data_IF_725359990950
#
_entry.id   IF_725359990950
#
_cell.length_a   1.000
_cell.length_b   1.000
_cell.length_c   1.000
_cell.angle_alpha   90.00
_cell.angle_beta   90.00
_cell.angle_gamma   90.00
#
_symmetry.space_group_name_H-M   'P 1'
#
loop_
_entity.id
_entity.type
_entity.pdbx_description
1 polymer ?
#
# COMPACT_ATOMS: atom_id res chain seq x y z
N UNK A 1 -113.04 -63.09 -31.57
CA UNK A 1 -111.81 -62.77 -32.37
C UNK A 1 -110.90 -61.89 -30.88
N UNK A 2 -110.46 -63.16 -30.45
CA UNK A 2 -108.92 -62.14 -29.68
C UNK A 2 -108.24 -61.39 -29.89
N UNK A 3 -108.30 -60.20 -29.06
CA UNK A 3 -107.47 -59.02 -29.19
C UNK A 3 -106.00 -59.28 -28.34
N UNK A 4 -105.43 -60.46 -28.20
CA UNK A 4 -104.70 -60.53 -27.33
C UNK A 4 -102.91 -60.57 -27.86
N UNK A 5 -103.07 -60.05 -28.63
CA UNK A 5 -101.59 -59.91 -29.90
C UNK A 5 -100.60 -59.43 -30.10
N UNK A 6 -100.93 -57.70 -29.70
CA UNK A 6 -100.38 -57.13 -30.06
C UNK A 6 -99.38 -56.15 -28.70
N UNK A 7 -99.67 -56.51 -27.60
CA UNK A 7 -98.55 -55.84 -26.70
C UNK A 7 -97.50 -56.78 -25.91
N UNK A 8 -96.77 -56.55 -25.75
CA UNK A 8 -95.60 -57.00 -25.04
C UNK A 8 -95.97 -57.00 -23.84
N UNK A 9 -95.73 -58.29 -23.31
CA UNK A 9 -95.64 -58.12 -21.84
C UNK A 9 -95.18 -57.88 -20.95
N UNK A 10 -94.08 -57.10 -21.22
CA UNK A 10 -92.79 -56.39 -20.68
C UNK A 10 -93.55 -54.83 -20.48
N UNK A 11 -94.76 -54.49 -21.30
CA UNK A 11 -94.74 -53.11 -21.59
C UNK A 11 -96.21 -52.94 -20.62
N UNK A 12 -97.01 -53.72 -20.02
CA UNK A 12 -98.00 -54.13 -19.15
C UNK A 12 -97.41 -54.07 -17.62
N UNK A 13 -96.32 -55.06 -17.42
CA UNK A 13 -95.67 -54.92 -16.37
C UNK A 13 -95.01 -53.79 -15.54
N UNK A 14 -95.08 -52.46 -16.13
CA UNK A 14 -94.22 -51.58 -16.33
C UNK A 14 -95.51 -50.02 -15.60
N UNK A 15 -96.52 -50.28 -15.87
CA UNK A 15 -97.92 -49.78 -16.02
C UNK A 15 -98.84 -49.91 -14.38
N UNK A 16 -98.03 -51.39 -13.57
CA UNK A 16 -99.26 -51.50 -12.85
C UNK A 16 -98.45 -51.75 -11.16
N UNK A 17 -96.98 -50.78 -11.24
CA UNK A 17 -96.28 -50.80 -9.88
C UNK A 17 -96.89 -49.22 -9.40
N UNK A 18 -97.64 -49.06 -8.21
CA UNK A 18 -97.83 -48.04 -7.63
C UNK A 18 -96.57 -48.14 -6.33
N UNK A 19 -95.75 -48.49 -6.39
CA UNK A 19 -94.83 -48.13 -4.74
C UNK A 19 -93.71 -48.33 -5.60
N UNK A 20 -92.81 -46.83 -6.12
CA UNK A 20 -91.99 -46.65 -5.83
C UNK A 20 -91.57 -44.94 -5.46
N UNK A 21 -92.41 -44.78 -4.84
CA UNK A 21 -92.13 -43.26 -4.22
C UNK A 21 -92.14 -43.21 -2.43
N UNK A 22 -90.91 -44.42 -2.39
CA UNK A 22 -91.15 -44.72 -0.58
C UNK A 22 -89.26 -44.67 -0.54
N UNK A 23 -88.34 -44.71 -1.48
CA UNK A 23 -86.79 -44.67 -1.02
C UNK A 23 -86.71 -43.59 -1.35
N UNK A 24 -86.64 -43.14 0.15
CA UNK A 24 -86.03 -41.91 1.19
C UNK A 24 -84.29 -42.06 0.59
N UNK A 25 -84.36 -40.83 -0.08
CA UNK A 25 -82.80 -40.44 -0.19
C UNK A 25 -81.75 -41.05 0.57
N UNK A 26 -81.18 -41.68 1.17
CA UNK A 26 -79.75 -41.44 1.82
C UNK A 26 -79.16 -40.67 1.55
N UNK A 27 -78.96 -39.32 1.46
CA UNK A 27 -77.79 -38.37 1.02
C UNK A 27 -76.59 -38.65 0.89
N UNK A 28 -76.50 -39.43 1.95
CA UNK A 28 -75.09 -39.59 2.44
C UNK A 28 -75.18 -41.85 3.10
N UNK A 29 -74.01 -42.56 2.20
CA UNK A 29 -73.66 -43.33 2.60
C UNK A 29 -73.02 -43.66 4.11
N UNK A 30 -72.63 -44.20 4.85
CA UNK A 30 -71.86 -44.41 6.09
C UNK A 30 -70.49 -44.07 5.55
N UNK A 31 -69.71 -44.54 4.29
CA UNK A 31 -68.77 -44.52 3.77
C UNK A 31 -68.64 -43.40 3.25
N UNK A 32 -70.03 -42.15 2.79
CA UNK A 32 -69.56 -40.99 2.46
C UNK A 32 -69.33 -40.28 3.45
N UNK A 33 -70.25 -39.98 4.95
CA UNK A 33 -69.37 -39.82 5.89
C UNK A 33 -67.94 -39.80 6.30
N UNK A 34 -67.68 -40.98 6.11
CA UNK A 34 -66.07 -41.32 6.70
C UNK A 34 -65.63 -40.56 5.86
N UNK A 35 -65.82 -40.74 4.47
CA UNK A 35 -65.05 -39.47 3.26
C UNK A 35 -64.96 -38.66 3.79
N UNK A 36 -66.39 -37.96 4.00
CA UNK A 36 -66.26 -36.55 4.67
C UNK A 36 -65.56 -35.68 5.90
N UNK A 37 -65.67 -36.71 6.90
CA UNK A 37 -64.69 -36.47 7.61
C UNK A 37 -63.12 -36.28 7.41
N UNK A 38 -62.72 -37.28 6.82
CA UNK A 38 -61.35 -37.61 6.36
C UNK A 38 -61.26 -36.30 5.79
N UNK A 39 -61.75 -36.24 4.63
CA UNK A 39 -61.71 -34.41 3.86
C UNK A 39 -62.00 -33.33 4.55
N UNK A 40 -62.78 -32.94 5.77
CA UNK A 40 -62.73 -32.27 7.06
C UNK A 40 -61.81 -31.97 8.16
N UNK A 41 -60.78 -33.17 8.26
CA UNK A 41 -59.69 -33.61 9.34
C UNK A 41 -58.83 -32.91 8.29
N UNK A 42 -58.69 -33.44 7.09
CA UNK A 42 -57.22 -32.93 6.10
C UNK A 42 -57.36 -31.49 6.01
N UNK A 43 -58.43 -31.05 5.35
CA UNK A 43 -58.69 -29.71 5.65
C UNK A 43 -58.30 -28.48 6.60
N UNK A 44 -59.02 -29.32 8.08
CA UNK A 44 -58.93 -29.25 9.24
C UNK A 44 -57.13 -28.60 9.67
N UNK A 45 -56.47 -29.79 9.21
CA UNK A 45 -54.99 -30.20 9.35
C UNK A 45 -54.42 -29.24 8.19
N UNK A 46 -54.68 -28.83 6.99
CA UNK A 46 -54.45 -27.79 6.03
C UNK A 46 -54.28 -26.40 6.80
N UNK A 47 -55.49 -26.03 7.44
CA UNK A 47 -55.92 -24.78 8.12
C UNK A 47 -55.14 -24.39 9.31
N UNK A 48 -54.74 -25.52 10.16
CA UNK A 48 -53.61 -25.52 11.44
C UNK A 48 -52.22 -24.81 10.66
N UNK A 49 -51.69 -25.91 9.70
CA UNK A 49 -50.80 -26.19 9.17
C UNK A 49 -50.19 -24.56 8.27
N UNK A 50 -51.23 -23.90 8.11
CA UNK A 50 -51.30 -22.80 7.42
C UNK A 50 -51.12 -21.61 8.52
N UNK A 51 -51.56 -21.41 9.65
CA UNK A 51 -51.79 -20.65 10.85
C UNK A 51 -50.29 -20.94 11.56
N UNK A 52 -49.52 -22.30 11.49
CA UNK A 52 -49.06 -22.46 12.86
C UNK A 52 -47.46 -23.09 12.01
N UNK A 53 -47.43 -23.37 10.31
CA UNK A 53 -46.50 -23.51 9.61
C UNK A 53 -45.25 -21.82 9.20
N UNK A 54 -44.01 -22.58 9.36
CA UNK A 54 -42.85 -21.35 9.23
C UNK A 54 -42.86 -21.36 7.91
N UNK A 55 -42.67 -20.56 6.84
CA UNK A 55 -41.58 -20.60 5.38
C UNK A 55 -40.68 -19.73 5.71
N UNK A 56 -39.84 -19.76 5.77
CA UNK A 56 -38.33 -18.79 5.75
C UNK A 56 -38.36 -17.66 3.77
N UNK A 57 -39.05 -16.88 4.40
CA UNK A 57 -38.65 -15.84 3.49
C UNK A 57 -36.71 -15.62 3.01
N UNK A 58 -36.34 -16.10 2.17
CA UNK A 58 -34.45 -16.11 1.52
C UNK A 58 -34.99 -14.64 0.64
N UNK A 59 -33.37 -13.96 0.88
CA UNK A 59 -32.58 -13.09 -0.04
C UNK A 59 -31.72 -13.49 -0.47
N UNK A 60 -31.41 -13.51 -1.78
CA UNK A 60 -30.52 -13.92 -2.39
C UNK A 60 -29.75 -13.18 -2.84
N UNK A 61 -28.07 -13.72 -2.95
CA UNK A 61 -27.09 -12.70 -3.32
C UNK A 61 -25.90 -13.38 -3.50
N UNK A 62 -25.24 -12.64 -4.84
CA UNK A 62 -23.88 -13.21 -4.81
C UNK A 62 -22.49 -12.92 -3.87
N UNK A 63 -22.05 -13.90 -3.97
CA UNK A 63 -20.96 -14.01 -2.61
C UNK A 63 -19.59 -14.26 -3.26
N UNK A 64 -18.33 -14.12 -2.67
CA UNK A 64 -17.14 -14.13 -3.26
C UNK A 64 -16.49 -15.24 -1.30
N UNK A 65 -16.09 -16.03 -1.09
CA UNK A 65 -15.16 -16.97 -0.52
C UNK A 65 -13.77 -15.93 -0.41
N UNK A 66 -13.64 -15.35 0.70
CA UNK A 66 -12.00 -14.46 0.71
C UNK A 66 -11.53 -14.58 2.60
N UNK A 67 -10.44 -14.39 2.50
CA UNK A 67 -9.48 -14.83 3.90
C UNK A 67 -10.03 -13.41 4.82
N UNK A 68 -10.71 -13.92 6.15
CA UNK A 68 -11.07 -13.33 6.99
C UNK A 68 -10.46 -11.66 7.32
N UNK A 69 -10.55 -10.83 6.50
CA UNK A 69 -9.68 -9.89 6.97
C UNK A 69 -8.66 -9.58 5.92
N UNK A 70 -9.04 -10.42 4.80
CA UNK A 70 -8.27 -10.54 3.57
C UNK A 70 -8.36 -9.45 2.82
N UNK A 71 -7.86 -8.72 1.96
CA UNK A 71 -7.91 -7.50 0.95
C UNK A 71 -6.33 -8.63 -0.30
N UNK A 72 -6.67 -7.94 -1.43
CA UNK A 72 -5.61 -8.36 -2.22
C UNK A 72 -4.93 -6.50 -2.56
N UNK A 73 -3.58 -6.79 -2.30
CA UNK A 73 -2.65 -5.85 -2.62
C UNK A 73 -1.50 -5.93 -3.31
N UNK A 74 -1.15 -4.61 -4.34
CA UNK A 74 -0.75 -5.02 -5.11
C UNK A 74 0.85 -4.97 -4.57
N UNK A 75 1.82 -5.81 -5.22
CA UNK A 75 3.16 -5.65 -4.88
C UNK A 75 4.34 -4.84 -5.95
N UNK A 76 3.65 -3.30 -5.83
CA UNK A 76 4.46 -1.99 -7.12
C UNK A 76 5.81 -2.27 -7.25
N UNK A 77 6.40 -2.08 -8.73
CA UNK A 77 7.94 -1.41 -8.90
C UNK A 77 8.20 -0.10 -7.99
N UNK A 78 9.01 -0.42 -7.40
CA UNK A 78 9.90 1.15 -6.74
C UNK A 78 10.28 1.82 -7.24
N UNK A 79 11.18 1.47 -8.67
CA UNK A 79 11.92 1.92 -9.92
C UNK A 79 11.33 1.62 -10.82
N UNK A 80 12.11 2.38 -12.11
CA UNK A 80 11.96 2.11 -14.02
C UNK A 80 12.68 0.83 -13.80
N UNK A 81 12.21 -0.11 -14.86
CA UNK A 81 13.53 -0.48 -15.42
C UNK A 81 12.94 -1.86 -16.04
N UNK A 82 13.65 -2.98 -16.46
CA UNK A 82 13.14 -4.38 -17.11
C UNK A 82 13.07 -5.10 -15.97
N UNK A 83 12.11 -6.11 -15.47
CA UNK A 83 11.83 -6.92 -14.64
C UNK A 83 13.27 -8.47 -15.17
N UNK A 84 13.88 -8.56 -14.59
CA UNK A 84 14.96 -9.27 -14.85
C UNK A 84 14.57 -10.83 -14.43
N UNK A 85 13.80 -11.00 -13.13
CA UNK A 85 13.63 -12.06 -12.52
C UNK A 85 12.14 -11.96 -11.87
N UNK A 86 11.67 -13.23 -11.21
CA UNK A 86 10.63 -13.05 -10.96
C UNK A 86 11.35 -14.39 -9.62
N UNK A 87 11.28 -14.03 -8.51
CA UNK A 87 11.92 -14.74 -7.27
C UNK A 87 10.61 -15.58 -6.71
N UNK A 88 9.35 -15.79 -7.01
CA UNK A 88 8.19 -16.18 -6.08
C UNK A 88 7.08 -16.82 -7.47
N UNK A 89 6.53 -17.60 -7.31
CA UNK A 89 5.66 -18.14 -8.45
C UNK A 89 4.04 -18.12 -7.29
N UNK A 90 3.09 -18.17 -8.76
CA UNK A 90 1.55 -18.37 -8.05
C UNK A 90 1.32 -19.43 -6.89
N UNK A 91 0.71 -18.84 -6.21
CA UNK A 91 0.46 -19.97 -4.97
C UNK A 91 1.76 -19.58 -3.48
N UNK A 92 2.43 -19.57 -3.83
CA UNK A 92 3.50 -19.12 -2.90
C UNK A 92 3.24 -17.96 -1.83
N UNK A 93 3.72 -18.36 -0.29
CA UNK A 93 3.58 -17.47 0.47
C UNK A 93 5.21 -16.70 0.54
N UNK A 94 4.44 -15.55 0.97
CA UNK A 94 5.54 -14.47 1.28
C UNK A 94 5.68 -13.69 2.72
N UNK A 95 6.05 -13.20 3.08
CA UNK A 95 6.39 -12.36 4.35
C UNK A 95 6.55 -10.96 3.62
N UNK A 96 5.70 -10.15 4.92
CA UNK A 96 6.02 -8.57 4.85
C UNK A 96 7.61 -8.22 4.19
N UNK A 97 7.99 -7.32 3.49
CA UNK A 97 9.34 -6.83 3.28
C UNK A 97 10.21 -7.67 2.38
N UNK A 98 9.52 -8.94 2.31
CA UNK A 98 10.35 -10.52 1.11
C UNK A 98 10.49 -9.54 0.01
N UNK A 99 11.57 -9.91 -0.68
CA UNK A 99 12.17 -9.71 -2.11
C UNK A 99 11.12 -10.54 -3.12
N UNK A 100 10.59 -10.34 -3.75
CA UNK A 100 9.46 -10.77 -4.87
C UNK A 100 9.87 -10.79 -6.60
N UNK A 101 10.43 -9.72 -6.72
CA UNK A 101 10.95 -9.63 -7.83
C UNK A 101 11.92 -8.70 -8.07
N UNK A 102 13.19 -9.05 -9.05
CA UNK A 102 14.24 -7.83 -9.59
C UNK A 102 14.27 -7.35 -11.08
N UNK A 103 14.43 -5.63 -10.63
CA UNK A 103 14.70 -5.28 -11.77
C UNK A 103 15.95 -4.79 -12.06
N UNK A 104 16.08 -5.42 -13.53
CA UNK A 104 17.61 -4.04 -14.07
C UNK A 104 17.56 -2.62 -14.47
N UNK A 105 17.99 -1.49 -14.27
CA UNK A 105 18.06 -0.24 -14.93
C UNK A 105 19.35 -0.50 -15.86
N UNK A 106 19.80 -0.67 -16.84
CA UNK A 106 21.12 -0.41 -17.14
C UNK A 106 21.28 0.92 -17.38
N UNK A 107 20.58 2.13 -18.09
CA UNK A 107 20.61 3.57 -18.00
C UNK A 107 21.46 3.98 -16.85
N UNK A 108 20.45 3.41 -15.49
CA UNK A 108 20.60 4.19 -14.41
C UNK A 108 22.13 3.68 -13.70
N UNK A 109 22.67 2.02 -14.44
CA UNK A 109 24.35 1.64 -14.12
C UNK A 109 24.46 2.07 -14.97
N UNK A 110 24.94 2.64 -15.67
CA UNK A 110 25.59 3.75 -16.85
C UNK A 110 25.89 5.30 -16.27
N UNK A 111 24.87 5.66 -15.63
CA UNK A 111 25.18 6.94 -14.88
C UNK A 111 25.87 7.00 -13.68
N UNK A 112 25.59 5.99 -13.21
CA UNK A 112 26.45 5.45 -11.82
C UNK A 112 28.02 5.26 -12.46
N UNK A 113 28.26 4.23 -13.22
CA UNK A 113 29.60 4.33 -13.73
C UNK A 113 30.21 5.62 -14.23
N UNK A 114 29.82 6.26 -14.83
CA UNK A 114 29.74 7.61 -15.13
C UNK A 114 30.25 8.87 -13.77
N UNK A 115 28.93 9.15 -13.12
CA UNK A 115 29.46 9.75 -11.68
C UNK A 115 30.47 8.70 -11.09
N UNK A 116 30.98 7.64 -11.09
CA UNK A 116 32.29 7.05 -10.45
C UNK A 116 33.31 7.89 -11.17
N UNK A 117 33.46 7.44 -12.18
CA UNK A 117 34.26 8.44 -12.74
C UNK A 117 34.40 9.71 -12.89
N UNK A 118 33.22 10.66 -12.96
CA UNK A 118 33.82 11.67 -12.16
C UNK A 118 34.62 12.31 -11.00
N UNK A 119 33.75 11.22 -9.72
CA UNK A 119 34.33 11.18 -8.25
C UNK A 119 35.99 11.01 -8.57
N UNK A 120 36.44 9.80 -9.22
CA UNK A 120 37.87 10.03 -9.57
C UNK A 120 38.54 10.36 -10.29
N UNK A 121 38.43 11.26 -11.45
CA UNK A 121 38.83 12.42 -12.26
C UNK A 121 39.06 13.57 -10.87
N UNK A 122 37.72 14.08 -10.20
CA UNK A 122 38.51 14.82 -9.00
C UNK A 122 39.20 14.55 -8.00
N UNK A 123 39.21 13.33 -7.62
CA UNK A 123 40.43 13.01 -6.90
C UNK A 123 41.73 13.25 -7.37
N UNK A 124 41.88 13.21 -8.85
CA UNK A 124 42.94 12.98 -9.40
C UNK A 124 43.72 14.57 -9.62
N UNK A 125 42.63 15.11 -9.56
CA UNK A 125 42.74 16.84 -9.94
C UNK A 125 43.02 16.94 -8.56
N UNK A 126 42.47 16.62 -7.41
CA UNK A 126 43.07 17.19 -6.41
C UNK A 126 44.72 16.72 -5.70
N UNK A 127 44.90 15.28 -6.08
CA UNK A 127 46.08 15.42 -6.30
C UNK A 127 47.54 15.83 -6.59
N UNK A 128 46.68 16.11 -8.01
CA UNK A 128 47.96 17.29 -9.03
C UNK A 128 47.73 18.36 -8.66
N UNK A 129 46.59 18.98 -7.62
CA UNK A 129 46.80 20.48 -7.31
C UNK A 129 47.72 20.52 -5.76
N UNK A 130 47.77 19.33 -5.17
CA UNK A 130 48.07 19.31 -3.90
C UNK A 130 49.87 19.31 -4.36
N UNK A 131 50.39 18.67 -5.38
CA UNK A 131 51.54 18.86 -6.21
C UNK A 131 52.13 20.02 -6.45
N UNK A 132 51.30 20.52 -7.39
CA UNK A 132 51.36 21.99 -7.49
C UNK A 132 51.75 23.38 -6.03
N UNK A 133 50.86 22.88 -5.40
CA UNK A 133 50.88 23.89 -4.04
C UNK A 133 52.20 23.57 -3.24
N UNK A 134 52.21 22.51 -3.56
CA UNK A 134 54.04 22.35 -2.69
C UNK A 134 54.82 22.64 -3.18
N UNK A 135 55.34 22.80 -5.04
CA UNK A 135 56.45 23.02 -5.55
C UNK A 135 56.69 25.05 -5.35
N UNK A 136 54.60 25.28 -5.46
CA UNK A 136 54.77 26.94 -5.22
C UNK A 136 55.20 27.09 -3.75
N UNK A 137 54.80 25.92 -2.73
CA UNK A 137 55.45 26.67 -1.32
C UNK A 137 56.94 26.36 -1.12
N UNK A 138 57.40 25.44 -1.87
CA UNK A 138 59.04 25.51 -1.92
C UNK A 138 59.54 26.47 -2.36
N UNK A 139 59.31 27.43 -3.66
CA UNK A 139 59.79 28.57 -4.39
C UNK A 139 59.36 29.47 -3.82
N UNK A 140 58.09 29.73 -3.27
CA UNK A 140 58.16 30.99 -2.25
C UNK A 140 58.65 30.64 -1.09
N UNK A 141 58.96 29.43 -0.02
CA UNK A 141 59.62 29.61 0.72
C UNK A 141 61.00 30.10 0.77
N UNK A 142 62.21 29.45 -0.62
CA UNK A 142 63.39 30.21 -0.80
C UNK A 142 63.38 31.32 -1.24
N UNK A 143 62.36 31.55 -1.84
CA UNK A 143 62.38 33.41 -1.90
C UNK A 143 61.93 34.51 -0.77
N UNK A 144 61.50 34.07 0.11
CA UNK A 144 60.72 34.30 1.30
C UNK A 144 61.66 34.62 2.30
N UNK A 145 62.73 33.54 2.27
CA UNK A 145 64.38 33.24 3.21
C UNK A 145 65.03 34.21 2.84
N UNK A 146 65.37 34.13 1.14
CA UNK A 146 66.37 35.18 0.73
C UNK A 146 65.95 36.69 1.32
N UNK A 147 65.11 36.94 0.99
CA UNK A 147 64.02 38.11 0.96
C UNK A 147 64.40 38.87 2.56
N UNK A 148 63.96 37.80 3.49
CA UNK A 148 64.37 37.40 5.25
C UNK A 148 65.31 38.08 5.42
N UNK A 149 66.74 36.68 5.20
CA UNK A 149 68.11 37.54 5.19
C UNK A 149 68.70 38.87 4.95
N UNK A 150 68.01 39.70 4.12
CA UNK A 150 68.36 41.10 3.64
C UNK A 150 67.75 41.90 4.15
N UNK A 151 66.18 41.21 4.84
CA UNK A 151 65.85 42.50 5.64
C UNK A 151 66.42 42.34 7.03
N UNK A 152 66.70 41.21 7.38
CA UNK A 152 67.43 40.86 8.77
C UNK A 152 68.82 41.70 8.92
N UNK A 153 69.44 41.53 7.98
CA UNK A 153 70.83 42.57 7.30
C UNK A 153 70.87 44.13 7.87
N UNK A 154 69.85 44.70 6.75
CA UNK A 154 69.28 46.13 6.83
C UNK A 154 68.89 46.46 8.22
N UNK A 155 67.88 45.76 8.81
CA UNK A 155 67.64 45.36 10.72
C UNK A 155 68.35 46.00 11.24
N UNK A 156 69.30 45.29 11.45
CA UNK A 156 70.71 45.30 12.44
C UNK A 156 71.56 46.78 12.27
N UNK A 157 71.55 46.50 10.45
CA UNK A 157 72.45 48.26 10.40
C UNK A 157 71.67 48.90 10.75
N UNK A 158 70.48 49.86 10.57
CA UNK A 158 69.22 50.00 10.90
C UNK A 158 69.43 50.38 12.51
N UNK A 159 69.37 49.57 13.25
CA UNK A 159 69.30 49.14 14.95
C UNK A 159 70.44 50.08 15.13
N UNK A 160 72.04 49.14 14.52
CA UNK A 160 73.35 49.90 15.05
C UNK A 160 73.25 51.54 14.58
N UNK A 161 72.91 52.08 13.61
CA UNK A 161 73.06 53.47 13.18
C UNK A 161 72.09 53.98 14.71
N UNK A 162 70.62 53.43 14.58
CA UNK A 162 70.13 54.31 15.67
C UNK A 162 71.07 54.24 16.89
N UNK A 163 71.23 53.64 17.27
CA UNK A 163 72.23 53.43 18.63
C UNK A 163 73.04 54.57 18.58
N UNK A 164 74.09 54.04 17.78
CA UNK A 164 75.08 55.14 17.73
C UNK A 164 74.92 56.60 17.29
N UNK A 165 73.73 57.08 16.94
CA UNK A 165 73.08 58.31 16.75
C UNK A 165 72.27 59.26 18.34
N UNK A 166 71.75 57.67 19.18
CA UNK A 166 71.22 58.21 20.13
C UNK A 166 72.38 58.50 21.51
N UNK A 167 73.92 57.80 21.11
CA UNK A 167 74.50 58.29 22.10
C UNK A 167 75.42 59.48 21.57
N UNK A 168 75.57 59.70 20.28
CA UNK A 168 76.28 60.48 20.11
C UNK A 168 75.28 62.16 20.13
N UNK A 169 73.88 62.19 20.18
CA UNK A 169 73.17 62.84 21.10
C UNK A 169 72.94 63.31 22.11
N UNK A 170 73.37 62.25 23.07
CA UNK A 170 73.55 62.13 24.69
C UNK A 170 74.78 63.12 24.90
N UNK A 171 75.76 62.10 24.53
CA UNK A 171 77.12 63.14 24.45
C UNK A 171 76.70 65.01 24.48
N UNK A 172 76.19 65.36 23.21
CA UNK A 172 76.21 66.10 22.68
C UNK A 172 75.29 67.29 23.87
N UNK A 173 74.16 66.64 24.35
CA UNK A 173 73.64 66.98 25.53
C UNK A 173 74.43 67.21 26.78
N UNK A 174 75.13 66.09 26.97
CA UNK A 174 76.30 66.74 28.42
C UNK A 174 77.15 67.57 27.84
N UNK A 175 77.63 67.79 26.61
CA UNK A 175 78.58 69.09 26.40
C UNK A 175 78.15 69.85 26.30
N UNK A 176 76.42 70.35 25.92
CA UNK A 176 76.00 71.59 25.74
C UNK A 176 75.97 72.34 27.55
N UNK A 177 75.46 71.38 28.05
CA UNK A 177 75.60 71.43 29.68
C UNK A 177 76.68 72.02 29.96
N UNK A 178 77.84 71.41 29.70
CA UNK A 178 79.20 72.05 29.96
C UNK A 178 79.30 73.97 29.44
N UNK A 179 78.61 73.99 28.34
CA UNK A 179 78.73 75.37 27.20
C UNK A 179 79.54 74.85 26.00
N UNK A 180 80.24 73.77 25.96
CA UNK A 180 81.14 73.32 25.21
C UNK A 180 80.49 73.57 23.48
N UNK A 181 79.32 73.11 23.56
CA UNK A 181 78.87 72.84 21.84
C UNK A 181 77.81 73.96 21.90
N UNK A 182 77.48 74.38 20.62
CA UNK A 182 75.79 74.99 20.02
C UNK A 182 74.84 74.09 20.24
N UNK A 183 73.35 75.10 20.87
CA UNK A 183 72.61 74.13 20.55
C UNK A 183 71.86 73.68 18.80
N UNK A 184 72.50 74.52 17.75
CA UNK A 184 72.32 74.29 16.38
C UNK A 184 72.99 72.72 16.00
N UNK A 185 74.24 72.40 17.07
CA UNK A 185 74.58 71.15 16.43
C UNK A 185 73.67 70.29 17.41
N UNK A 186 72.92 70.51 18.92
CA UNK A 186 72.15 69.78 19.55
C UNK A 186 71.11 69.28 18.73
N UNK A 187 70.02 70.06 17.63
CA UNK A 187 69.19 70.22 17.16
C UNK A 187 69.51 69.62 15.77
N UNK A 188 70.65 69.39 15.07
CA UNK A 188 70.99 68.48 13.96
C UNK A 188 71.37 66.94 14.13
N UNK A 189 71.81 66.52 15.46
CA UNK A 189 72.10 65.40 16.35
C UNK A 189 70.72 64.64 16.73
N UNK A 190 69.47 65.66 17.10
CA UNK A 190 68.16 65.34 17.49
C UNK A 190 67.67 64.92 15.66
N UNK A 191 67.84 65.72 14.63
CA UNK A 191 66.96 65.18 13.53
C UNK A 191 67.55 63.87 12.37
N UNK A 192 68.99 63.87 12.93
CA UNK A 192 69.97 62.70 12.65
C UNK A 192 69.27 61.34 13.53
N UNK A 193 69.24 61.80 14.81
CA UNK A 193 68.04 60.64 15.87
C UNK A 193 66.96 60.06 14.72
N UNK A 194 65.83 61.26 14.57
CA UNK A 194 64.64 61.36 13.96
C UNK A 194 64.40 60.47 12.92
N UNK A 195 65.84 60.93 12.29
CA UNK A 195 65.84 59.97 10.71
C UNK A 195 66.30 58.78 10.48
N UNK A 196 67.74 58.44 11.41
CA UNK A 196 67.75 56.68 11.96
C UNK A 196 66.33 56.14 12.47
N UNK A 197 65.30 56.54 13.19
CA UNK A 197 64.05 55.94 13.68
C UNK A 197 63.05 55.73 12.73
N UNK A 198 62.77 56.43 11.68
CA UNK A 198 62.11 56.14 10.27
C UNK A 198 62.91 55.06 9.74
N UNK A 199 64.22 55.28 9.15
CA UNK A 199 64.52 54.23 8.55
C UNK A 199 64.64 52.94 9.35
N UNK A 200 64.48 52.81 10.64
CA UNK A 200 64.27 51.70 11.07
C UNK A 200 62.76 50.90 10.92
N UNK A 201 62.15 52.61 11.23
CA UNK A 201 60.34 51.68 11.23
C UNK A 201 60.11 51.54 9.71
N UNK A 202 60.83 51.98 8.97
CA UNK A 202 60.36 51.52 7.33
C UNK A 202 61.36 50.17 7.33
N UNK A 203 61.90 49.70 7.59
CA UNK A 203 62.51 48.28 7.71
C UNK A 203 61.98 47.32 8.77
N UNK A 204 61.17 47.78 9.53
CA UNK A 204 60.20 46.62 10.75
C UNK A 204 58.93 46.88 9.37
N UNK A 205 58.50 47.27 8.84
CA UNK A 205 57.00 47.79 8.30
C UNK A 205 57.82 46.68 7.00
N UNK A 206 58.74 46.31 6.33
CA UNK A 206 58.68 45.21 5.84
C UNK A 206 58.83 44.48 6.20
N UNK A 207 59.64 43.72 7.52
CA UNK A 207 59.15 42.49 7.86
C UNK A 207 57.98 42.14 8.00
N UNK A 208 56.86 42.91 8.72
CA UNK A 208 55.32 42.96 8.38
C UNK A 208 54.81 42.56 7.19
N UNK A 209 55.25 43.40 6.30
CA UNK A 209 54.39 43.07 5.01
C UNK A 209 55.04 41.57 4.36
N UNK A 210 56.45 41.17 4.41
CA UNK A 210 56.58 40.01 4.46
C UNK A 210 56.13 38.65 5.51
N UNK A 211 55.46 38.88 6.35
CA UNK A 211 54.67 38.41 7.42
C UNK A 211 53.39 37.99 6.48
N UNK A 212 53.01 39.39 6.36
CA UNK A 212 51.48 39.31 5.55
C UNK A 212 51.57 38.22 4.71
N UNK A 213 51.99 38.92 3.61
CA UNK A 213 52.37 38.01 1.96
C UNK A 213 52.71 36.29 2.23
N UNK A 214 53.46 35.68 3.48
CA UNK A 214 53.33 34.37 3.71
C UNK A 214 51.54 33.93 3.96
N UNK A 215 51.10 34.87 5.23
CA UNK A 215 49.96 34.34 5.36
C UNK A 215 49.11 34.54 4.35
N UNK A 216 49.23 35.57 3.48
CA UNK A 216 48.17 35.48 2.68
C UNK A 216 48.20 34.51 1.77
N UNK A 217 48.99 33.37 1.30
CA UNK A 217 49.81 32.64 0.35
C UNK A 217 49.19 31.74 0.89
N UNK A 218 49.31 31.54 2.15
CA UNK A 218 48.86 30.04 2.94
C UNK A 218 47.37 30.12 2.94
N UNK A 219 46.75 30.77 3.39
CA UNK A 219 45.14 31.41 3.18
C UNK A 219 44.88 30.38 1.60
N UNK A 220 45.39 31.36 0.93
CA UNK A 220 45.24 31.00 -0.22
C UNK A 220 45.13 29.73 -1.22
N UNK A 221 46.37 28.56 -0.53
CA UNK A 221 46.69 27.66 -0.76
C UNK A 221 45.17 26.64 0.02
N UNK A 222 45.21 27.20 1.19
CA UNK A 222 44.09 26.58 2.24
C UNK A 222 42.55 26.70 1.65
N UNK A 223 42.35 27.57 0.84
CA UNK A 223 41.10 28.18 0.19
C UNK A 223 40.61 26.97 -1.31
N UNK A 224 42.00 26.58 -1.54
CA UNK A 224 41.98 26.30 -3.47
C UNK A 224 41.42 24.66 -2.42
N UNK A 225 42.46 23.91 -1.41
CA UNK A 225 42.64 22.48 -1.53
C UNK A 225 41.23 22.19 -1.01
N UNK A 226 40.37 23.47 0.22
CA UNK A 226 38.68 23.52 0.75
C UNK A 226 37.85 23.34 -0.50
N UNK A 227 38.15 24.38 -1.69
CA UNK A 227 37.05 24.22 -3.12
C UNK A 227 37.15 22.67 -3.62
N UNK A 228 38.60 22.37 -3.71
CA UNK A 228 38.94 20.51 -4.35
C UNK A 228 38.02 19.63 -3.80
N UNK A 229 38.22 19.86 -2.03
CA UNK A 229 37.66 18.87 -1.33
C UNK A 229 36.13 18.58 -1.38
N UNK A 230 35.70 19.98 -1.76
CA UNK A 230 34.07 20.18 -1.51
C UNK A 230 33.47 19.78 -3.00
N UNK A 231 34.25 19.84 -4.00
CA UNK A 231 33.64 19.28 -4.87
C UNK A 231 33.93 18.03 -5.52
N UNK A 232 34.78 17.58 -4.85
CA UNK A 232 35.23 15.74 -4.19
C UNK A 232 33.71 15.59 -3.73
N UNK A 233 33.37 16.25 -2.28
CA UNK A 233 32.38 15.58 -1.11
C UNK A 233 30.83 16.20 -2.01
N UNK A 234 31.06 17.18 -3.13
CA UNK A 234 29.40 17.10 -3.80
C UNK A 234 29.22 15.65 -4.88
N UNK A 235 30.19 15.47 -5.29
CA UNK A 235 30.53 14.21 -6.43
C UNK A 235 29.77 12.95 -5.91
N UNK A 236 30.33 12.71 -4.75
CA UNK A 236 30.52 11.93 -3.54
C UNK A 236 28.74 11.77 -3.19
N UNK A 237 27.95 13.09 -2.98
CA UNK A 237 27.00 12.95 -2.85
C UNK A 237 25.97 12.28 -3.44
N UNK A 238 26.48 12.81 -4.90
CA UNK A 238 25.36 12.69 -5.71
C UNK A 238 25.37 11.13 -6.25
N UNK A 239 26.62 10.38 -6.33
CA UNK A 239 27.16 8.86 -6.36
C UNK A 239 25.75 8.39 -5.50
N UNK A 240 26.24 8.11 -3.96
CA UNK A 240 25.04 8.23 -2.57
C UNK A 240 24.11 8.20 -2.96
N UNK A 241 23.31 8.71 -3.44
CA UNK A 241 21.75 9.62 -4.07
C UNK A 241 21.12 8.58 -4.72
N UNK A 242 22.56 8.31 -5.85
CA UNK A 242 22.00 7.39 -7.45
C UNK A 242 22.39 5.55 -7.24
N UNK A 243 23.05 5.46 -5.75
CA UNK A 243 23.20 3.98 -5.29
C UNK A 243 21.86 4.06 -4.32
N UNK A 244 21.72 4.71 -3.52
CA UNK A 244 20.46 4.44 -2.86
C UNK A 244 19.09 4.66 -4.01
N UNK A 245 18.67 5.49 -4.82
CA UNK A 245 18.23 5.09 -5.67
C UNK A 245 17.91 3.68 -5.98
N UNK A 246 18.77 3.22 -7.25
CA UNK A 246 19.16 2.40 -7.53
C UNK A 246 18.53 0.98 -6.54
N UNK A 247 19.26 1.30 -5.72
CA UNK A 247 18.93 -0.03 -4.81
C UNK A 247 17.58 -0.03 -4.19
N UNK A 248 16.79 1.07 -4.08
CA UNK A 248 15.49 0.86 -3.87
C UNK A 248 14.65 0.18 -4.97
N UNK A 249 15.13 0.70 -6.47
CA UNK A 249 14.33 -0.01 -7.47
C UNK A 249 14.81 -0.97 -7.81
N UNK A 250 16.04 -1.18 -7.41
CA UNK A 250 16.32 -2.90 -8.24
C UNK A 250 15.21 -4.52 -7.30
N UNK A 251 14.97 -3.82 -6.81
CA UNK A 251 13.80 -4.83 -6.16
C UNK A 251 12.40 -4.41 -5.85
N UNK A 252 11.43 -5.61 -6.00
CA UNK A 252 10.00 -5.30 -5.55
C UNK A 252 10.20 -6.19 -4.17
N UNK A 253 9.46 -5.88 -3.26
CA UNK A 253 9.21 -6.83 -2.19
C UNK A 253 7.61 -5.97 -1.92
N UNK A 254 7.28 -7.45 -1.07
CA UNK A 254 6.09 -7.54 -0.49
C UNK A 254 5.09 -6.67 0.57
N UNK A 255 4.36 -6.09 0.00
CA UNK A 255 3.91 -5.11 1.22
C UNK A 255 3.24 -5.50 2.49
N UNK A 256 2.73 -6.46 2.30
CA UNK A 256 2.12 -7.38 3.45
C UNK A 256 2.65 -8.89 3.73
N UNK A 257 2.40 -9.66 4.39
CA UNK A 257 2.51 -11.06 4.88
C UNK A 257 1.32 -11.69 3.89
N UNK A 258 1.78 -12.26 2.63
CA UNK A 258 0.66 -13.00 2.17
C UNK A 258 0.39 -14.05 1.15
N UNK A 259 -0.21 -14.69 0.28
CA UNK A 259 -0.36 -15.60 -0.68
C UNK A 259 -0.32 -15.31 -2.14
N UNK A 260 0.74 -15.35 -3.18
CA UNK A 260 0.63 -14.52 -4.64
C UNK A 260 -0.36 -15.61 -5.25
N UNK A 261 -1.47 -14.38 -5.90
CA UNK A 261 -2.62 -14.58 -6.54
C UNK A 261 -2.84 -14.98 -7.75
N UNK A 262 -1.74 -13.69 -8.15
CA UNK A 262 -1.67 -13.55 -10.06
C UNK A 262 -0.30 -12.66 -10.02
N UNK A 263 0.44 -13.26 -11.25
CA UNK A 263 1.47 -12.15 -11.53
C UNK A 263 1.21 -11.98 -12.95
N UNK A 264 1.35 -10.46 -12.57
CA UNK A 264 0.84 -8.98 -13.59
C UNK A 264 1.97 -9.16 -14.35
N UNK A 265 3.08 -9.41 -14.34
CA UNK A 265 4.43 -8.80 -15.15
C UNK A 265 5.14 -10.08 -15.30
N UNK A 266 5.56 -10.43 -16.32
CA UNK A 266 6.43 -11.40 -16.98
C UNK A 266 8.07 -10.79 -16.84
N UNK A 267 8.89 -11.55 -16.97
CA UNK A 267 10.23 -11.63 -16.77
C UNK A 267 10.46 -10.65 -18.54
N UNK A 268 11.65 -10.13 -18.13
CA UNK A 268 11.31 -9.39 -19.71
C UNK A 268 10.64 -8.06 -20.17
N UNK A 269 9.30 -7.86 -18.99
CA UNK A 269 8.77 -6.46 -19.05
C UNK A 269 9.68 -5.65 -18.91
N UNK A 270 9.52 -3.99 -19.43
CA UNK A 270 9.17 -2.95 -18.93
C UNK A 270 8.41 -2.92 -18.34
N UNK A 271 9.00 -1.76 -16.51
CA UNK A 271 8.10 -1.26 -15.58
C UNK A 271 8.30 0.22 -15.70
N UNK A 272 7.43 1.23 -15.28
CA UNK A 272 7.40 1.84 -14.68
C UNK A 272 7.04 2.01 -13.28
N UNK A 273 7.78 3.10 -12.41
CA UNK A 273 7.81 3.19 -11.35
C UNK A 273 6.02 3.37 -10.67
N UNK A 274 5.74 2.70 -9.82
CA UNK A 274 4.61 2.49 -9.41
C UNK A 274 3.24 1.10 -9.94
N UNK A 275 4.00 0.73 -10.96
CA UNK A 275 3.50 -0.21 -11.61
C UNK A 275 3.41 -1.69 -11.20
N UNK A 276 2.33 -2.35 -11.10
CA UNK A 276 2.59 -3.51 -9.88
C UNK A 276 2.82 -4.83 -11.11
N UNK A 277 3.42 -5.53 -10.08
CA UNK A 277 4.31 -6.71 -10.33
C UNK A 277 3.54 -7.84 -10.29
N UNK A 278 3.13 -8.17 -9.10
CA UNK A 278 1.96 -8.87 -8.88
C UNK A 278 1.19 -8.61 -7.89
N UNK A 279 -0.01 -9.64 -7.56
CA UNK A 279 -0.97 -9.24 -6.39
C UNK A 279 -1.03 -10.26 -5.05
N UNK A 280 -1.15 -10.07 -4.16
CA UNK A 280 -0.62 -10.63 -3.10
C UNK A 280 -2.35 -10.72 -2.18
N UNK A 281 -2.91 -12.02 -1.74
CA UNK A 281 -4.01 -11.78 -1.28
C UNK A 281 -3.23 -12.08 0.51
N UNK A 282 -3.92 -10.83 1.28
CA UNK A 282 -3.34 -10.93 2.66
C UNK A 282 -4.59 -11.61 3.53
N UNK A 283 -4.60 -12.35 4.70
CA UNK A 283 -5.39 -12.44 5.73
C UNK A 283 -5.14 -13.69 6.40
N UNK A 284 -5.88 -13.98 7.70
CA UNK A 284 -5.92 -15.88 7.99
C UNK A 284 -6.08 -16.84 7.26
N UNK A 285 -6.35 -17.85 8.02
CA UNK A 285 -6.47 -18.98 7.45
C UNK A 285 -8.22 -19.31 7.37
N UNK A 286 -8.67 -18.39 8.21
CA UNK A 286 -10.48 -18.54 8.23
C UNK A 286 -10.67 -17.36 6.73
N UNK A 287 -11.73 -18.54 6.65
CA UNK A 287 -12.78 -18.00 4.96
C UNK A 287 -13.93 -17.20 5.79
N UNK A 288 -14.13 -15.88 5.30
CA UNK A 288 -15.23 -15.21 5.25
C UNK A 288 -15.82 -15.14 3.84
N UNK A 289 -17.38 -14.91 3.53
CA UNK A 289 -17.96 -14.83 2.48
C UNK A 289 -18.34 -12.94 2.65
N UNK A 290 -17.72 -12.39 1.47
CA UNK A 290 -18.09 -10.99 1.05
C UNK A 290 -19.71 -11.48 0.42
N UNK A 291 -20.83 -10.76 0.26
CA UNK A 291 -21.93 -11.01 -0.49
C UNK A 291 -21.96 -9.29 -0.89
N UNK A 292 -22.65 -9.89 -2.13
CA UNK A 292 -22.86 -8.35 -3.16
C UNK A 292 -25.11 -8.92 -2.89
N UNK A 293 -25.35 -8.08 -2.44
CA UNK A 293 -27.04 -7.68 -2.54
C UNK A 293 -27.45 -6.62 -3.21
N UNK A 294 -28.26 -7.16 -4.21
CA UNK A 294 -29.29 -6.24 -5.11
C UNK A 294 -30.04 -5.42 -4.59
N UNK A 295 -30.06 -3.78 -4.75
CA UNK A 295 -30.14 -2.80 -4.14
C UNK A 295 -31.74 -3.00 -3.67
N UNK A 296 -32.18 -3.59 -4.16
CA UNK A 296 -34.30 -3.99 -3.95
C UNK A 296 -34.08 -4.83 -2.45
N UNK A 297 -33.60 -5.33 -2.05
CA UNK A 297 -32.97 -6.71 -1.14
C UNK A 297 -32.10 -6.12 0.16
N UNK A 298 -31.51 -5.13 -0.11
CA UNK A 298 -30.48 -4.63 0.35
C UNK A 298 -30.88 -3.99 1.96
N UNK A 299 -31.92 -3.25 1.83
CA UNK A 299 -32.27 -2.77 3.38
C UNK A 299 -32.91 -4.07 4.37
N UNK A 300 -33.34 -5.18 3.43
CA UNK A 300 -34.53 -6.08 4.18
C UNK A 300 -33.26 -7.09 5.27
N UNK A 301 -32.06 -6.91 4.73
CA UNK A 301 -31.43 -7.91 5.69
C UNK A 301 -30.29 -7.03 6.96
N UNK A 302 -29.98 -7.67 7.64
CA UNK A 302 -29.49 -7.12 9.18
C UNK A 302 -28.86 -7.92 9.83
N UNK A 303 -27.25 -7.89 10.29
CA UNK A 303 -26.61 -8.32 11.19
C UNK A 303 -27.33 -9.19 12.19
N UNK A 304 -26.67 -10.00 11.98
CA UNK A 304 -27.42 -11.47 13.27
C UNK A 304 -28.31 -12.28 12.87
N UNK A 305 -28.40 -12.27 10.97
CA UNK A 305 -29.99 -13.25 10.31
C UNK A 305 -28.72 -14.05 9.91
N UNK A 306 -29.60 -15.53 10.04
CA UNK A 306 -29.01 -17.15 9.68
C UNK A 306 -28.84 -16.88 8.07
N UNK A 307 -27.72 -17.38 7.77
CA UNK A 307 -27.38 -17.38 6.07
C UNK A 307 -26.79 -19.00 5.81
N UNK A 308 -27.39 -19.27 4.74
CA UNK A 308 -26.81 -20.34 3.90
C UNK A 308 -26.19 -19.99 2.49
N UNK A 309 -25.10 -20.52 2.07
CA UNK A 309 -23.92 -20.41 1.64
C UNK A 309 -23.87 -21.50 1.07
N UNK A 310 -23.87 -21.42 -0.83
CA UNK A 310 -23.69 -22.76 -1.63
C UNK A 310 -22.48 -22.17 -2.29
N UNK A 311 -21.26 -22.99 -2.16
CA UNK A 311 -20.12 -22.62 -3.15
C UNK A 311 -20.32 -23.24 -4.59
N UNK A 312 -19.70 -22.59 -5.36
CA UNK A 312 -19.74 -22.84 -6.98
C UNK A 312 -19.23 -24.66 -7.21
N UNK A 313 -18.15 -25.15 -6.28
CA UNK A 313 -17.82 -25.86 -6.38
C UNK A 313 -18.40 -26.72 -5.61
N UNK A 314 -19.70 -26.74 -4.88
CA UNK A 314 -20.71 -28.03 -4.06
C UNK A 314 -21.74 -27.42 -4.13
N UNK A 315 -22.19 -28.17 -5.55
CA UNK A 315 -23.91 -27.93 -5.57
C UNK A 315 -24.58 -28.46 -4.75
N UNK A 316 -25.88 -27.60 -4.56
CA UNK A 316 -26.27 -27.61 -3.27
C UNK A 316 -27.40 -28.99 -2.86
N UNK A 317 -27.52 -29.53 -4.77
CA UNK A 317 -28.25 -30.97 -4.11
C UNK A 317 -27.50 -31.93 -3.86
N UNK A 318 -26.15 -31.89 -4.03
CA UNK A 318 -25.54 -32.94 -3.66
C UNK A 318 -24.83 -32.95 -2.30
N UNK A 319 -24.64 -31.79 -1.63
CA UNK A 319 -23.27 -31.16 -0.61
C UNK A 319 -24.15 -30.42 0.10
N UNK A 320 -25.40 -29.88 -0.03
CA UNK A 320 -25.95 -29.19 1.42
C UNK A 320 -25.31 -27.82 0.88
N UNK A 321 -25.16 -27.25 1.61
CA UNK A 321 -25.05 -25.74 2.14
C UNK A 321 -24.39 -25.38 3.30
N UNK A 322 -23.37 -24.55 3.54
CA UNK A 322 -22.70 -23.98 4.48
C UNK A 322 -23.77 -23.08 5.08
N UNK A 323 -23.54 -23.06 6.56
CA UNK A 323 -24.21 -22.49 7.90
C UNK A 323 -23.11 -21.00 7.99
N UNK A 324 -24.08 -19.79 8.37
CA UNK A 324 -23.60 -19.05 8.52
C UNK A 324 -24.02 -17.95 9.24
N UNK A 325 -23.58 -16.79 9.63
CA UNK A 325 -24.64 -15.35 10.63
C UNK A 325 -23.86 -14.17 9.62
N UNK A 326 -25.10 -13.27 9.25
CA UNK A 326 -24.91 -12.20 8.63
C UNK A 326 -24.12 -11.27 9.72
N UNK A 327 -22.86 -10.60 9.63
CA UNK A 327 -21.95 -10.20 10.43
C UNK A 327 -21.95 -8.31 10.21
N UNK A 328 -21.76 -7.70 9.05
CA UNK A 328 -22.50 -6.36 8.67
C UNK A 328 -23.17 -6.21 7.60
N UNK A 329 -23.54 -5.40 7.06
CA UNK A 329 -24.22 -5.11 5.42
C UNK A 329 -23.76 -3.45 5.98
N UNK A 330 -23.32 -2.78 4.28
CA UNK A 330 -23.14 -1.25 4.75
C UNK A 330 -24.36 -0.56 4.31
N UNK A 331 -24.21 0.56 4.94
CA UNK A 331 -25.24 1.38 5.27
C UNK A 331 -25.72 2.12 3.69
N UNK A 332 -25.27 1.96 2.69
CA UNK A 332 -25.47 2.45 1.17
C UNK A 332 -24.99 1.33 0.63
N UNK A 333 -25.50 1.96 -1.02
CA UNK A 333 -24.89 0.54 -2.09
C UNK A 333 -23.19 1.13 -2.05
N UNK A 334 -22.59 -0.16 -2.73
CA UNK A 334 -20.78 -0.08 -2.70
C UNK A 334 -20.69 0.49 -4.95
N UNK A 335 -19.90 1.28 -4.66
CA UNK A 335 -19.21 1.90 -6.20
C UNK A 335 -18.54 0.75 -6.62
N UNK A 336 -18.68 0.04 -7.90
CA UNK A 336 -17.63 -0.16 -8.50
C UNK A 336 -15.94 -0.31 -8.46
N UNK A 337 -15.58 1.29 -7.65
CA UNK A 337 -14.30 0.77 -7.02
C UNK A 337 -14.30 0.57 -5.57
N UNK A 338 -15.11 0.76 -4.90
CA UNK A 338 -15.31 -0.07 -3.71
C UNK A 338 -15.25 -1.77 -3.95
N UNK A 339 -16.36 -1.93 -5.13
CA UNK A 339 -16.13 -3.61 -5.05
C UNK A 339 -14.74 -3.94 -5.56
N UNK A 340 -13.53 -3.24 -6.43
CA UNK A 340 -12.39 -3.94 -7.06
C UNK A 340 -11.83 -3.73 -5.64
N UNK A 341 -11.62 -2.79 -4.66
CA UNK A 341 -10.98 -3.16 -3.18
C UNK A 341 -10.97 -4.23 -2.71
N UNK A 342 -12.01 -4.99 -2.87
CA UNK A 342 -12.00 -6.64 -2.45
C UNK A 342 -12.18 -7.73 -3.15
N UNK A 343 -12.34 -7.17 -4.52
CA UNK A 343 -12.34 -8.83 -5.71
C UNK A 343 -11.36 -7.68 -7.09
N UNK A 344 -10.20 -8.07 -7.12
CA UNK A 344 -9.74 -7.51 -8.40
C UNK A 344 -10.15 -8.33 -9.78
N UNK A 345 -10.69 -8.67 -9.68
CA UNK A 345 -11.28 -8.92 -11.35
C UNK A 345 -12.10 -8.00 -11.70
N UNK A 346 -12.01 -7.47 -12.73
CA UNK A 346 -13.32 -6.34 -13.67
C UNK A 346 -14.53 -7.30 -13.90
N UNK A 347 -13.98 -8.23 -14.34
CA UNK A 347 -14.83 -9.02 -15.40
C UNK A 347 -16.24 -9.57 -13.79
N UNK A 348 -15.51 -10.04 -12.87
CA UNK A 348 -16.73 -9.83 -11.51
C UNK A 348 -17.52 -8.67 -11.15
N UNK A 349 -16.44 -7.92 -10.81
CA UNK A 349 -16.81 -6.43 -10.51
C UNK A 349 -17.94 -6.27 -11.63
N UNK A 350 -17.99 -6.54 -12.54
CA UNK A 350 -18.79 -6.28 -13.41
C UNK A 350 -20.44 -7.34 -13.70
N UNK A 351 -20.07 -8.14 -13.20
CA UNK A 351 -21.31 -9.16 -12.84
C UNK A 351 -22.25 -8.82 -11.48
N UNK A 352 -21.21 -7.91 -10.40
CA UNK A 352 -22.02 -7.93 -9.62
C UNK A 352 -22.73 -6.71 -9.35
N UNK A 353 -22.35 -5.62 -10.22
CA UNK A 353 -23.24 -4.81 -10.55
C UNK A 353 -24.50 -4.47 -11.71
N UNK A 354 -24.46 -5.66 -12.30
CA UNK A 354 -25.55 -5.86 -13.34
C UNK A 354 -26.89 -5.89 -13.13
N UNK A 355 -27.32 -5.83 -11.82
CA UNK A 355 -28.76 -5.40 -11.22
C UNK A 355 -28.47 -4.00 -10.29
N UNK A 356 -27.31 -3.31 -10.74
CA UNK A 356 -27.22 -2.20 -10.21
C UNK A 356 -26.49 -2.00 -8.87
N UNK A 357 -25.90 -0.79 -8.81
CA UNK A 357 -24.92 -1.07 -6.80
C UNK A 357 -25.32 -1.46 -5.96
N UNK A 358 -24.62 -2.46 -5.71
CA UNK A 358 -25.24 -3.47 -4.96
C UNK A 358 -24.93 -3.17 -3.12
N UNK A 359 -25.56 -3.61 -2.46
CA UNK A 359 -25.43 -3.36 -1.07
C UNK A 359 -24.10 -4.65 -0.71
N UNK A 360 -23.05 -4.32 0.25
CA UNK A 360 -22.22 -5.19 0.38
C UNK A 360 -22.22 -5.61 1.84
N UNK A 361 -22.43 -6.94 2.06
CA UNK A 361 -22.70 -7.79 3.39
C UNK A 361 -21.20 -8.57 3.72
N UNK A 362 -20.91 -8.76 4.74
CA UNK A 362 -20.24 -9.99 5.00
C UNK A 362 -20.57 -10.65 6.14
N UNK A 363 -20.29 -12.17 5.86
CA UNK A 363 -20.63 -13.16 6.68
C UNK A 363 -19.79 -14.38 6.82
N UNK A 364 -20.16 -14.38 8.21
CA UNK A 364 -19.16 -15.12 9.01
C UNK A 364 -19.86 -17.14 8.87
N UNK A 365 -18.86 -17.81 8.27
CA UNK A 365 -19.16 -19.11 8.38
C UNK A 365 -18.60 -19.81 9.23
N UNK A 366 -19.94 -20.35 10.12
CA UNK A 366 -19.39 -21.48 10.96
C UNK A 366 -18.59 -22.41 11.13
N UNK A 367 -17.98 -22.67 12.28
CA UNK A 367 -16.68 -23.27 12.35
C UNK A 367 -16.91 -24.53 13.00
N UNK A 368 -16.42 -25.86 12.03
CA UNK A 368 -17.13 -27.28 12.76
C UNK A 368 -15.31 -27.46 12.83
N UNK A 369 -14.40 -27.63 14.04
CA UNK A 369 -13.47 -28.37 13.36
C UNK A 369 -13.47 -29.67 13.35
N UNK A 370 -14.34 -30.56 13.38
CA UNK A 370 -14.66 -31.93 13.46
C UNK A 370 -14.81 -32.49 11.45
N UNK A 371 -15.31 -31.23 10.82
CA UNK A 371 -15.10 -31.48 9.45
C UNK A 371 -13.85 -31.17 8.97
N UNK A 372 -13.47 -31.88 7.41
CA UNK A 372 -12.37 -31.48 6.91
C UNK A 372 -12.62 -30.20 6.11
N UNK A 373 -13.26 -29.56 5.80
CA UNK A 373 -13.67 -28.21 5.36
C UNK A 373 -13.12 -27.17 6.63
N UNK A 374 -13.31 -27.86 7.88
CA UNK A 374 -13.46 -27.10 9.06
C UNK A 374 -14.59 -25.63 9.27
N UNK A 375 -15.86 -26.02 8.59
CA UNK A 375 -16.70 -25.16 8.90
C UNK A 375 -18.24 -26.22 8.73
N UNK A 376 -19.44 -25.37 9.05
CA UNK A 376 -19.95 -26.55 9.54
C UNK A 376 -21.42 -26.64 7.89
N UNK A 377 -21.49 -27.72 7.68
CA UNK A 377 -22.44 -28.33 6.51
C UNK A 377 -23.75 -28.52 7.19
N UNK A 378 -25.03 -28.37 6.44
CA UNK A 378 -26.06 -28.65 5.97
C UNK A 378 -26.30 -30.32 5.82
N UNK A 379 -25.11 -31.08 5.36
CA UNK A 379 -25.07 -32.51 4.84
C UNK A 379 -23.57 -32.99 5.29
N UNK A 380 -23.68 -34.40 5.53
CA UNK A 380 -22.27 -35.10 6.08
C UNK A 380 -21.22 -34.90 4.68
N UNK A 381 -21.80 -35.24 3.40
CA UNK A 381 -21.28 -35.13 2.50
C UNK A 381 -20.44 -33.45 2.27
N UNK A 382 -20.75 -32.50 2.17
CA UNK A 382 -20.08 -31.36 2.11
C UNK A 382 -18.78 -31.03 3.34
N UNK A 383 -18.85 -31.70 4.47
CA UNK A 383 -17.77 -31.70 5.42
C UNK A 383 -16.20 -32.19 4.70
N UNK A 384 -16.45 -32.57 3.62
CA UNK A 384 -15.60 -33.69 2.69
C UNK A 384 -14.72 -32.63 2.30
N UNK A 385 -15.53 -31.52 1.30
CA UNK A 385 -14.59 -30.84 0.74
C UNK A 385 -13.53 -29.47 1.58
N UNK A 386 -12.90 -29.51 0.58
CA UNK A 386 -11.53 -28.45 1.21
C UNK A 386 -12.06 -27.25 0.01
N UNK A 387 -12.42 -26.29 1.06
CA UNK A 387 -12.72 -24.73 0.46
C UNK A 387 -11.58 -23.73 0.29
N UNK A 388 -11.62 -22.89 -0.65
CA UNK A 388 -10.30 -22.19 -0.79
C UNK A 388 -11.06 -20.49 -1.10
N UNK A 389 -9.89 -19.87 -0.47
CA UNK A 389 -10.28 -18.31 -1.26
C UNK A 389 -10.56 -17.74 -2.83
N UNK A 390 -11.32 -17.28 -2.96
CA UNK A 390 -11.61 -17.18 -4.48
C UNK A 390 -12.62 -17.69 -5.03
N UNK A 391 -13.54 -18.50 -4.07
CA UNK A 391 -14.40 -19.59 -4.84
C UNK A 391 -15.54 -18.30 -4.79
N UNK A 392 -16.57 -18.52 -5.42
CA UNK A 392 -17.78 -17.57 -5.86
C UNK A 392 -18.37 -18.87 -5.20
N UNK A 393 -19.71 -18.32 -4.51
CA UNK A 393 -20.70 -18.59 -3.81
C UNK A 393 -22.29 -17.72 -3.97
N UNK A 394 -23.57 -18.56 -4.03
CA UNK A 394 -24.83 -18.17 -3.89
C UNK A 394 -25.21 -18.04 -2.48
N UNK A 395 -25.36 -16.95 -2.28
CA UNK A 395 -26.32 -16.94 -0.54
C UNK A 395 -26.75 -16.44 -0.58
N UNK A 396 -27.66 -17.30 0.67
CA UNK A 396 -29.08 -16.48 0.97
C UNK A 396 -28.75 -16.66 2.43
N UNK A 397 -29.87 -15.01 2.81
CA UNK A 397 -30.33 -14.59 4.24
C UNK A 397 -31.13 -15.02 4.12
N UNK A 398 -31.82 -15.46 5.66
CA UNK A 398 -33.12 -15.68 5.86
C UNK A 398 -33.61 -14.44 6.54
N UNK A 399 -34.43 -13.94 5.90
CA UNK A 399 -34.96 -12.31 6.90
C UNK A 399 -36.39 -12.43 7.19
N UNK A 400 -36.91 -13.32 6.99
CA UNK A 400 -38.63 -13.32 7.79
C UNK A 400 -38.82 -14.80 8.03
N UNK A 401 -39.78 -15.08 9.00
CA UNK A 401 -40.24 -16.52 8.76
C UNK A 401 -41.77 -16.20 8.74
N UNK A 402 -42.83 -16.25 7.84
CA UNK A 402 -43.59 -15.97 7.19
C UNK A 402 -44.74 -17.21 7.18
N UNK A 403 -46.18 -17.33 7.99
CA UNK A 403 -47.47 -18.13 8.11
C UNK A 403 -47.63 -18.53 6.59
N UNK A 404 -48.15 -19.71 6.17
CA UNK A 404 -48.53 -19.67 4.93
C UNK A 404 -49.70 -19.01 4.71
N UNK A 405 -50.30 -18.98 5.71
CA UNK A 405 -51.65 -17.72 5.68
C UNK A 405 -51.34 -16.69 5.10
N UNK A 406 -50.46 -15.85 5.73
CA UNK A 406 -50.14 -14.47 5.29
C UNK A 406 -49.99 -14.25 3.95
N UNK A 407 -49.19 -15.46 3.03
CA UNK A 407 -49.21 -15.47 1.51
C UNK A 407 -50.51 -15.94 0.56
N UNK A 408 -51.64 -16.23 1.58
CA UNK A 408 -52.51 -16.09 0.62
C UNK A 408 -53.65 -15.27 0.91
N UNK A 409 -53.61 -14.40 1.74
CA UNK A 409 -54.33 -12.97 2.35
C UNK A 409 -54.05 -12.23 1.36
N UNK A 410 -52.99 -12.10 0.79
CA UNK A 410 -52.89 -10.60 -0.44
C UNK A 410 -53.60 -10.99 -1.32
N UNK A 411 -53.33 -11.94 -1.87
CA UNK A 411 -53.96 -13.14 -2.62
C UNK A 411 -55.49 -13.11 -2.73
N UNK A 412 -55.95 -13.14 -2.17
CA UNK A 412 -57.57 -12.90 -1.39
C UNK A 412 -57.89 -11.32 -1.51
N UNK A 413 -57.07 -10.62 -1.06
CA UNK A 413 -57.25 -8.74 -0.95
C UNK A 413 -57.23 -8.93 -2.39
N UNK A 414 -56.17 -8.90 -3.30
CA UNK A 414 -55.94 -8.47 -4.86
C UNK A 414 -57.32 -9.05 -5.37
N UNK A 415 -57.68 -10.39 -5.61
CA UNK A 415 -58.70 -10.81 -6.06
C UNK A 415 -60.21 -10.07 -5.49
N UNK A 416 -60.61 -9.85 -4.81
CA UNK A 416 -61.72 -9.39 -3.87
C UNK A 416 -61.75 -7.82 -3.72
N UNK A 417 -60.82 -7.14 -4.49
CA UNK A 417 -60.53 -5.67 -4.65
C UNK A 417 -61.17 -4.84 -2.87
N UNK A 418 -60.50 -5.27 -2.13
CA UNK A 418 -60.34 -5.00 -0.81
C UNK A 418 -59.28 -4.47 -0.28
#
# INVERSE_FOLDING_TARGET
MNASGIFRKAALDRLSSPEQLDQTLTVASPRGWTAALVVAAAMAGVVVWSVVGAIPVRKAGQGLLIAEGGRVLDAPALGAGTLSELLVGLGDEVTAGEPVARISNPDLSLQLANLRAVVAERRDARARLEQDLADEARLREASLAAQREALDTRLNAARSRLSYQQGRLSDLEALLAQKVVTRDALARARDEVAQARQDLAEVESGTADLRSRKIEAEIAAERRRREADEAIAEAERRVAELEARAARGAVVTAPETGRVTEIKQLPGAQLSAGQAVLALQTGGETLEVVMFVPPADGKAIRPGMPVQISPSTAPRESFGTLTGELVSVSDFPVSSDGIRAIVDNPGLVESFVQAGPPFLARVRIDRDPSSTSGYRWTSSKGSDLALSAGTLASVEVETATERPIDMVIPLLKEWTGL
#
